data_IF_038950789104
#
_entry.id   IF_038950789104
#
_cell.length_a   1.000
_cell.length_b   1.000
_cell.length_c   1.000
_cell.angle_alpha   90.00
_cell.angle_beta   90.00
_cell.angle_gamma   90.00
#
_symmetry.space_group_name_H-M   'P 1'
#
loop_
_entity.id
_entity.type
_entity.pdbx_description
1 polymer ?
#
# COMPACT_ATOMS: atom_id res chain seq x y z
N UNK A 1 23.53 9.80 -7.10
CA UNK A 1 23.74 11.09 -6.84
C UNK A 1 23.27 11.66 -5.83
N UNK A 2 23.18 12.61 -4.84
CA UNK A 2 22.55 13.20 -4.15
C UNK A 2 21.32 14.18 -4.71
N UNK A 3 20.42 14.39 -5.04
CA UNK A 3 19.57 15.20 -5.83
C UNK A 3 19.74 16.23 -4.37
N UNK A 4 19.70 17.92 -4.55
CA UNK A 4 19.56 18.64 -4.18
C UNK A 4 18.29 19.32 -3.92
N UNK A 5 17.46 19.40 -2.70
CA UNK A 5 16.01 19.94 -2.61
C UNK A 5 16.36 21.56 -2.06
N UNK A 6 16.21 22.34 -3.02
CA UNK A 6 16.42 24.28 -3.09
C UNK A 6 14.84 24.36 -3.16
N UNK A 7 14.25 24.80 -2.22
CA UNK A 7 12.58 25.55 -1.79
C UNK A 7 12.77 26.95 -0.80
N UNK A 8 12.08 27.85 -1.48
CA UNK A 8 12.00 29.30 -0.79
C UNK A 8 10.66 29.74 -1.26
N UNK A 9 9.96 29.70 0.10
CA UNK A 9 8.82 30.45 0.39
C UNK A 9 8.64 31.38 1.18
N UNK A 10 7.74 32.90 0.85
CA UNK A 10 6.97 33.34 1.42
C UNK A 10 6.33 33.12 2.59
N UNK A 11 6.30 33.61 3.72
CA UNK A 11 4.67 33.09 4.67
C UNK A 11 3.86 34.18 4.23
N UNK A 12 2.72 33.80 3.94
CA UNK A 12 1.52 34.91 3.44
C UNK A 12 1.06 35.01 5.04
N UNK A 13 0.32 35.85 5.39
CA UNK A 13 0.15 36.75 6.45
C UNK A 13 -0.49 36.17 6.82
N UNK A 14 -2.08 35.93 6.84
CA UNK A 14 -2.91 34.43 7.04
C UNK A 14 -2.43 33.52 7.66
N UNK A 15 -0.89 33.05 7.44
CA UNK A 15 0.14 31.75 8.17
C UNK A 15 0.63 32.48 9.20
N UNK A 16 1.08 33.15 9.42
CA UNK A 16 1.26 34.39 10.69
C UNK A 16 0.88 33.80 12.19
N UNK A 17 1.37 33.65 12.36
CA UNK A 17 1.12 33.21 14.48
C UNK A 17 1.06 32.00 14.54
N UNK A 18 1.09 31.05 13.24
CA UNK A 18 1.10 29.62 13.46
C UNK A 18 2.96 28.88 13.79
N UNK A 19 2.58 27.73 13.90
CA UNK A 19 4.31 26.87 14.04
C UNK A 19 4.55 26.67 13.03
N UNK A 20 5.84 26.39 12.81
CA UNK A 20 6.98 26.60 12.03
C UNK A 20 6.87 25.45 11.47
N UNK A 21 6.33 24.12 11.79
CA UNK A 21 6.23 23.30 11.18
C UNK A 21 4.99 22.37 10.40
N UNK A 22 3.74 23.74 10.92
CA UNK A 22 2.07 23.71 10.59
C UNK A 22 2.46 24.47 8.83
N UNK A 23 2.95 25.69 9.09
CA UNK A 23 3.07 26.63 8.10
C UNK A 23 4.19 26.13 7.04
N UNK A 24 5.70 25.61 7.20
CA UNK A 24 6.30 24.51 6.54
C UNK A 24 5.48 23.43 5.84
N UNK A 25 4.56 22.84 6.14
CA UNK A 25 3.64 21.77 5.64
C UNK A 25 2.58 22.30 4.47
N UNK A 26 2.17 23.38 4.93
CA UNK A 26 1.37 23.85 4.00
C UNK A 26 1.89 24.51 2.96
N UNK A 27 3.18 25.54 3.10
CA UNK A 27 4.09 25.77 1.67
C UNK A 27 5.14 24.94 1.06
N UNK A 28 5.22 24.05 1.73
CA UNK A 28 6.29 22.84 0.90
C UNK A 28 5.03 21.44 1.01
N UNK A 29 3.99 21.66 0.19
CA UNK A 29 3.15 20.22 0.89
C UNK A 29 3.27 18.94 -0.20
N UNK A 30 4.10 18.91 -0.66
CA UNK A 30 5.13 18.23 -1.54
C UNK A 30 5.94 17.03 -0.67
N UNK A 31 5.93 17.82 0.62
CA UNK A 31 6.82 16.91 1.86
C UNK A 31 6.11 16.72 2.84
N UNK A 32 6.20 15.33 3.74
CA UNK A 32 5.31 15.72 5.01
C UNK A 32 5.75 16.09 6.13
N UNK A 33 5.16 16.33 6.73
CA UNK A 33 5.21 17.13 8.04
C UNK A 33 6.43 16.96 9.23
N UNK A 34 6.69 15.28 8.98
CA UNK A 34 7.21 14.74 9.59
C UNK A 34 8.94 14.77 9.11
N UNK A 35 9.40 15.08 7.92
CA UNK A 35 10.32 14.87 7.05
C UNK A 35 10.50 16.20 7.13
N UNK A 36 9.55 17.42 6.96
CA UNK A 36 10.13 19.10 7.22
C UNK A 36 10.50 18.88 9.05
N UNK A 37 9.62 18.61 9.30
CA UNK A 37 10.36 19.02 11.50
C UNK A 37 11.25 17.67 11.68
N UNK A 38 12.28 16.99 10.59
CA UNK A 38 13.32 16.75 10.78
C UNK A 38 14.27 17.47 10.32
N UNK A 39 13.98 18.09 9.01
CA UNK A 39 15.07 19.05 8.53
C UNK A 39 14.96 20.28 9.52
N UNK A 40 13.91 20.83 9.99
CA UNK A 40 13.92 21.92 10.56
C UNK A 40 15.03 22.01 11.65
N UNK A 41 15.18 20.28 12.67
CA UNK A 41 15.81 20.17 13.50
C UNK A 41 17.62 20.29 12.92
N UNK A 42 17.55 19.45 11.67
CA UNK A 42 18.78 19.60 10.98
C UNK A 42 19.59 20.51 10.88
N UNK A 43 18.72 22.13 11.33
CA UNK A 43 18.82 23.17 10.60
C UNK A 43 19.04 23.39 8.79
N UNK A 44 18.42 22.04 8.11
CA UNK A 44 18.27 22.35 6.63
C UNK A 44 17.00 23.41 6.25
N UNK A 45 15.65 23.81 6.58
CA UNK A 45 14.91 24.88 6.74
C UNK A 45 15.04 25.63 7.90
N UNK A 46 15.34 27.03 7.14
CA UNK A 46 15.90 28.39 8.22
C UNK A 46 14.44 29.36 7.83
N UNK A 47 14.23 29.80 8.68
CA UNK A 47 13.37 30.92 8.81
C UNK A 47 14.29 32.78 8.62
N UNK A 48 14.31 33.18 7.76
CA UNK A 48 14.99 35.00 7.52
C UNK A 48 16.49 34.58 7.77
N UNK A 49 17.30 33.50 7.60
CA UNK A 49 18.39 33.09 7.76
C UNK A 49 18.95 32.21 9.27
N UNK A 50 17.97 32.10 10.09
CA UNK A 50 17.92 31.54 11.38
C UNK A 50 17.49 30.09 11.64
N UNK A 51 17.75 29.23 11.93
CA UNK A 51 17.76 28.07 12.84
C UNK A 51 16.18 28.21 13.65
N UNK A 52 15.83 27.63 13.63
CA UNK A 52 14.56 27.62 14.60
C UNK A 52 13.93 26.25 15.12
N UNK A 53 12.65 25.71 15.83
CA UNK A 53 12.71 24.80 16.72
C UNK A 53 11.09 24.37 15.83
N UNK A 54 10.61 23.03 15.84
CA UNK A 54 9.64 22.68 14.76
C UNK A 54 7.99 23.60 15.54
N UNK A 55 8.54 23.58 16.93
CA UNK A 55 7.43 24.68 17.52
C UNK A 55 7.30 26.03 17.54
N UNK A 56 8.17 26.44 16.78
CA UNK A 56 8.03 27.94 16.96
C UNK A 56 7.60 28.80 16.05
N UNK A 57 6.69 29.80 16.58
CA UNK A 57 6.10 30.70 15.84
C UNK A 57 6.47 31.50 15.03
N UNK A 58 6.14 31.21 13.28
CA UNK A 58 6.00 32.39 12.48
C UNK A 58 5.31 33.69 12.36
N UNK A 59 6.10 35.02 11.81
CA UNK A 59 5.34 35.92 11.42
C UNK A 59 5.07 35.86 9.69
N UNK A 60 4.14 36.82 9.19
CA UNK A 60 3.80 36.95 8.00
C UNK A 60 4.56 38.02 7.64
N UNK A 61 5.41 37.25 6.21
CA UNK A 61 6.29 38.04 5.54
C UNK A 61 7.81 37.86 5.55
N UNK A 62 7.72 36.03 7.09
CA UNK A 62 8.87 36.04 7.41
C UNK A 62 9.39 34.50 5.72
N UNK A 63 10.80 34.16 5.61
CA UNK A 63 11.11 33.47 4.40
C UNK A 63 11.49 32.21 4.73
N UNK A 64 10.92 31.27 4.33
CA UNK A 64 11.24 29.78 4.74
C UNK A 64 12.32 29.31 3.59
N UNK A 65 13.64 29.03 3.71
CA UNK A 65 14.30 28.41 2.96
C UNK A 65 14.74 26.59 3.39
N UNK A 66 14.60 25.86 2.19
CA UNK A 66 14.62 24.83 2.50
C UNK A 66 16.09 24.37 1.61
N UNK A 67 16.92 23.57 2.30
CA UNK A 67 18.27 23.25 1.53
C UNK A 67 18.94 22.34 2.19
N UNK A 68 18.22 20.96 1.76
CA UNK A 68 18.57 19.30 1.87
C UNK A 68 18.64 18.56 0.44
N UNK A 69 19.98 17.59 0.69
CA UNK A 69 20.19 16.38 0.24
C UNK A 69 19.37 15.48 0.22
N UNK A 70 18.70 14.84 -0.63
CA UNK A 70 18.08 13.78 -1.01
C UNK A 70 18.71 12.42 -0.24
N UNK A 71 18.32 11.61 0.76
CA UNK A 71 18.46 10.47 1.71
C UNK A 71 18.30 9.78 0.71
N UNK A 72 19.31 8.72 -0.12
CA UNK A 72 18.97 7.52 -0.96
C UNK A 72 18.46 6.67 0.79
N UNK A 73 17.22 6.20 0.32
CA UNK A 73 16.82 4.97 1.06
C UNK A 73 17.72 3.85 0.59
N UNK A 74 18.69 3.58 1.61
CA UNK A 74 19.37 1.98 1.32
C UNK A 74 19.84 2.03 -0.05
N UNK A 75 20.92 0.88 -0.11
CA UNK A 75 21.19 0.15 -1.30
C UNK A 75 20.48 -1.12 -1.84
N UNK A 76 19.43 -0.84 -2.71
CA UNK A 76 18.41 -1.55 -3.31
C UNK A 76 19.07 -1.51 -5.23
N UNK A 77 18.76 -2.89 -5.22
CA UNK A 77 19.75 -2.65 -7.01
C UNK A 77 18.40 -2.90 -7.95
N UNK A 78 18.09 -2.38 -8.65
CA UNK A 78 16.97 -2.68 -9.70
C UNK A 78 16.96 -3.93 -10.50
N UNK A 79 16.07 -4.54 -11.02
CA UNK A 79 16.28 -5.60 -11.00
C UNK A 79 14.90 -5.99 -12.23
N UNK A 80 15.23 -6.13 -13.68
CA UNK A 80 14.35 -6.79 -14.78
C UNK A 80 13.35 -7.53 -13.90
N UNK A 81 12.08 -7.28 -13.76
CA UNK A 81 11.40 -8.06 -12.42
C UNK A 81 9.83 -7.49 -13.77
N UNK A 82 8.85 -8.84 -14.23
CA UNK A 82 7.94 -8.25 -14.86
C UNK A 82 7.02 -8.01 -14.14
N UNK A 83 5.99 -6.93 -14.38
CA UNK A 83 5.23 -5.96 -13.56
C UNK A 83 3.73 -6.05 -14.16
N UNK A 84 3.17 -6.85 -14.37
CA UNK A 84 1.60 -6.68 -14.46
C UNK A 84 0.58 -5.05 -14.01
N UNK A 85 0.90 -4.31 -14.86
CA UNK A 85 0.24 -2.83 -14.48
C UNK A 85 -1.04 -2.79 -14.96
N UNK A 86 -1.68 -2.25 -14.71
CA UNK A 86 -3.23 -2.43 -14.31
C UNK A 86 -3.51 -0.69 -14.75
N UNK A 87 -2.55 0.23 -14.15
CA UNK A 87 -2.85 1.80 -14.38
C UNK A 87 -1.61 1.98 -14.06
N UNK A 88 -0.64 3.02 -15.34
CA UNK A 88 0.21 3.99 -15.02
C UNK A 88 -0.34 5.96 -15.39
N UNK A 89 0.03 6.61 -14.29
CA UNK A 89 0.46 8.04 -14.84
C UNK A 89 1.37 8.63 -13.97
N UNK A 90 1.81 9.90 -14.46
CA UNK A 90 3.05 10.29 -13.82
C UNK A 90 3.44 10.75 -12.28
N UNK A 91 2.06 10.37 -11.44
CA UNK A 91 1.91 10.05 -9.97
C UNK A 91 1.65 9.01 -9.41
N UNK A 92 1.16 7.92 -10.29
CA UNK A 92 0.52 6.44 -9.39
C UNK A 92 1.31 5.52 -10.23
N UNK A 93 1.63 4.21 -9.84
CA UNK A 93 1.53 3.15 -10.46
C UNK A 93 0.46 1.97 -9.75
N UNK A 94 -0.62 1.70 -10.63
CA UNK A 94 -1.36 0.45 -9.88
C UNK A 94 -0.92 -0.76 -10.68
N UNK A 95 -0.58 -1.85 -9.70
CA UNK A 95 -0.13 -3.40 -10.49
C UNK A 95 -0.95 -4.46 -9.70
N UNK A 96 -0.90 -5.26 -10.15
CA UNK A 96 -1.82 -6.96 -10.15
C UNK A 96 -0.34 -7.60 -9.45
N UNK A 97 -0.41 -7.56 -8.30
CA UNK A 97 1.07 -8.28 -7.44
C UNK A 97 0.47 -9.72 -8.11
N UNK A 98 1.02 -10.64 -8.63
CA UNK A 98 1.31 -12.11 -8.02
C UNK A 98 2.08 -12.64 -6.89
N UNK A 99 1.33 -14.15 -6.71
CA UNK A 99 1.72 -14.82 -5.39
C UNK A 99 3.40 -15.24 -5.68
N UNK A 100 3.54 -15.57 -4.58
CA UNK A 100 5.08 -15.49 -4.35
C UNK A 100 5.90 -14.11 -4.06
N UNK A 101 5.67 -13.17 -5.16
CA UNK A 101 6.54 -12.09 -5.03
C UNK A 101 6.73 -11.27 -3.85
N UNK A 102 7.25 -11.11 -3.15
CA UNK A 102 7.49 -10.31 -1.69
C UNK A 102 7.89 -8.59 -2.15
N UNK A 103 7.00 -7.92 -0.89
CA UNK A 103 6.81 -6.27 -1.34
C UNK A 103 7.83 -5.37 -1.26
N UNK A 104 9.15 -6.13 0.01
CA UNK A 104 9.75 -4.67 0.02
C UNK A 104 10.82 -5.80 1.18
N UNK A 105 12.52 -5.77 0.51
CA UNK A 105 13.46 -6.28 1.32
C UNK A 105 13.27 -6.48 2.86
N UNK A 106 13.43 -7.70 3.52
CA UNK A 106 13.37 -8.37 4.23
C UNK A 106 14.54 -9.45 4.87
N UNK A 107 14.35 -9.70 6.01
CA UNK A 107 15.56 -11.32 6.24
C UNK A 107 14.83 -12.17 5.25
N UNK A 108 15.69 -12.97 4.82
CA UNK A 108 15.39 -13.91 3.90
C UNK A 108 15.27 -13.88 2.41
N UNK A 109 15.06 -12.53 2.46
CA UNK A 109 14.70 -12.12 1.07
C UNK A 109 14.99 -10.41 0.91
N UNK A 110 16.59 -10.58 0.50
CA UNK A 110 16.99 -9.13 0.38
C UNK A 110 17.05 -8.47 -0.93
N UNK A 111 16.41 -8.93 -1.97
CA UNK A 111 16.29 -8.48 -3.36
C UNK A 111 14.95 -9.65 -3.54
N UNK A 112 14.93 -9.69 -5.23
CA UNK A 112 13.98 -10.72 -5.81
C UNK A 112 12.67 -9.98 -5.81
N UNK A 113 12.40 -8.60 -4.86
CA UNK A 113 10.91 -7.83 -4.66
C UNK A 113 10.24 -7.14 -5.19
N UNK A 114 9.34 -6.67 -5.68
CA UNK A 114 8.31 -5.88 -5.84
C UNK A 114 9.19 -5.05 -5.99
N UNK A 115 9.98 -3.96 -4.91
CA UNK A 115 10.87 -2.68 -4.58
C UNK A 115 12.03 -3.02 -5.73
N UNK A 116 12.40 -3.98 -5.90
CA UNK A 116 13.47 -3.95 -6.87
C UNK A 116 13.30 -3.76 -8.19
N UNK A 117 11.71 -4.69 -8.19
CA UNK A 117 11.34 -4.54 -9.98
C UNK A 117 10.72 -2.99 -10.46
N UNK A 118 10.15 -2.07 -9.11
CA UNK A 118 9.68 -0.75 -9.23
C UNK A 118 11.17 -0.08 -9.41
N UNK A 119 12.56 -0.10 -9.12
CA UNK A 119 13.37 0.77 -9.01
C UNK A 119 13.74 0.35 -10.60
N UNK A 120 13.69 -0.75 -11.50
CA UNK A 120 13.27 -1.02 -13.08
C UNK A 120 12.95 -0.28 -13.70
N UNK A 121 11.43 -0.32 -13.72
CA UNK A 121 10.49 0.23 -14.04
C UNK A 121 10.33 1.56 -13.93
N UNK A 122 10.78 2.60 -13.28
CA UNK A 122 10.92 4.23 -12.71
C UNK A 122 11.73 4.01 -11.83
N UNK A 123 13.25 4.38 -12.67
CA UNK A 123 14.57 4.59 -11.55
C UNK A 123 14.64 5.82 -10.63
N UNK A 124 13.83 6.85 -10.98
CA UNK A 124 13.34 8.16 -9.95
C UNK A 124 12.77 7.77 -9.04
N UNK A 125 12.29 6.45 -8.98
CA UNK A 125 11.19 6.34 -8.11
C UNK A 125 11.81 5.97 -6.50
N UNK A 126 13.29 5.73 -6.71
CA UNK A 126 14.49 5.55 -5.65
C UNK A 126 14.43 7.08 -4.55
N UNK A 127 14.24 7.91 -5.33
CA UNK A 127 14.12 9.07 -4.58
C UNK A 127 12.82 9.88 -3.45
N UNK A 128 11.80 8.69 -3.71
CA UNK A 128 10.48 8.17 -2.94
C UNK A 128 10.86 7.57 -1.85
N UNK A 129 9.85 7.91 -0.74
CA UNK A 129 10.11 6.85 0.27
C UNK A 129 9.30 5.74 0.34
N UNK A 130 10.70 4.34 0.41
CA UNK A 130 10.09 3.25 0.55
C UNK A 130 9.69 3.13 -1.58
N UNK A 131 10.60 3.60 -1.85
CA UNK A 131 10.22 3.59 -3.51
C UNK A 131 8.40 3.36 -3.84
N UNK A 132 8.16 4.05 -2.67
CA UNK A 132 6.40 4.78 -3.42
C UNK A 132 5.15 3.44 -2.92
N UNK A 133 6.19 2.78 -1.88
CA UNK A 133 5.51 1.32 -1.51
C UNK A 133 4.91 2.36 -0.07
N UNK A 134 3.49 2.35 -0.32
CA UNK A 134 2.42 3.19 1.06
C UNK A 134 1.73 2.49 1.57
N UNK A 135 1.33 0.45 0.85
CA UNK A 135 1.00 -0.14 1.51
C UNK A 135 1.59 -1.89 1.20
N UNK A 136 1.12 -2.50 1.74
CA UNK A 136 1.65 -4.22 1.24
C UNK A 136 0.70 -4.93 1.57
N UNK A 137 1.06 -6.28 0.90
CA UNK A 137 0.24 -7.33 0.61
C UNK A 137 1.09 -8.66 0.99
N UNK A 138 0.64 -9.52 1.66
CA UNK A 138 1.56 -10.78 2.08
C UNK A 138 2.60 -11.36 0.65
N UNK A 139 3.70 -12.31 0.83
CA UNK A 139 4.24 -13.27 -0.29
C UNK A 139 3.10 -13.54 -1.54
N UNK A 140 2.09 -14.58 -0.64
CA UNK A 140 1.35 -15.44 -1.56
C UNK A 140 -0.16 -14.50 -1.72
N UNK A 141 -0.14 -13.44 -1.36
CA UNK A 141 -1.74 -13.31 -1.41
C UNK A 141 -1.03 -11.85 -2.95
N UNK A 142 -2.31 -12.19 -4.15
CA UNK A 142 -1.81 -11.93 -5.12
C UNK A 142 -3.31 -9.94 -5.19
N UNK A 143 -3.25 -9.31 -5.88
CA UNK A 143 -4.27 -7.99 -6.19
C UNK A 143 -3.72 -6.83 -6.10
N UNK A 144 -4.39 -6.04 -6.33
CA UNK A 144 -4.00 -4.69 -5.95
C UNK A 144 -2.79 -3.87 -5.79
N UNK A 145 -2.26 -3.11 -6.21
CA UNK A 145 -1.31 -2.43 -5.16
C UNK A 145 -1.09 -1.55 -5.39
N UNK A 146 -1.05 -0.16 -5.14
CA UNK A 146 -1.26 1.52 -5.51
C UNK A 146 0.30 2.06 -5.38
N UNK A 147 1.10 2.65 -5.57
CA UNK A 147 2.66 2.75 -5.47
C UNK A 147 2.56 4.35 -5.93
N UNK A 148 3.01 4.86 -5.07
CA UNK A 148 3.16 6.82 -5.56
C UNK A 148 4.52 6.80 -6.25
N UNK A 149 4.71 7.26 -7.85
CA UNK A 149 5.91 7.49 -8.22
C UNK A 149 6.47 9.09 -7.80
N UNK A 150 5.63 10.05 -7.31
CA UNK A 150 6.41 10.89 -6.58
C UNK A 150 5.74 11.42 -5.23
N UNK A 151 6.86 12.29 -4.31
CA UNK A 151 6.71 12.56 -3.33
C UNK A 151 5.34 12.97 -2.60
N UNK A 152 5.34 14.28 -3.45
CA UNK A 152 3.90 14.57 -3.07
C UNK A 152 2.56 13.31 -3.12
N UNK A 153 2.37 12.26 -4.17
CA UNK A 153 1.46 11.39 -4.27
C UNK A 153 1.85 10.19 -3.26
N UNK A 154 3.07 9.94 -2.66
CA UNK A 154 3.37 9.20 -1.78
C UNK A 154 2.37 10.09 -0.53
N UNK A 155 2.64 11.64 -0.13
CA UNK A 155 1.99 12.07 1.43
C UNK A 155 0.75 11.87 1.20
N UNK A 156 0.09 12.10 0.01
CA UNK A 156 -1.46 12.18 -0.28
C UNK A 156 -1.38 10.63 -0.18
N UNK A 157 -1.38 9.66 -0.39
CA UNK A 157 -1.65 8.59 -0.27
C UNK A 157 -1.63 7.51 1.01
N UNK A 158 -0.29 8.06 1.72
CA UNK A 158 -0.32 7.57 3.15
C UNK A 158 -1.39 8.20 4.02
N UNK A 159 -1.61 9.79 4.01
CA UNK A 159 -2.40 10.68 4.29
C UNK A 159 -3.89 9.86 3.97
N UNK A 160 -4.27 9.49 2.87
CA UNK A 160 -5.49 8.79 2.66
C UNK A 160 -5.89 7.31 3.27
N UNK A 161 -4.94 6.63 3.18
CA UNK A 161 -4.88 5.60 4.15
C UNK A 161 -4.96 5.83 5.76
N UNK A 162 -4.09 6.58 6.49
CA UNK A 162 -4.33 7.23 7.65
C UNK A 162 -5.72 7.39 7.99
N UNK A 163 -6.48 8.67 6.93
CA UNK A 163 -7.90 8.74 7.34
C UNK A 163 -8.95 8.01 7.12
N UNK A 164 -8.19 6.49 5.99
CA UNK A 164 -9.50 4.86 5.73
C UNK A 164 -10.28 6.11 4.67
N UNK A 165 -9.99 6.62 3.77
CA UNK A 165 -10.83 7.38 2.71
C UNK A 165 -10.48 6.04 1.69
N UNK A 166 -9.36 5.50 1.53
CA UNK A 166 -9.56 4.32 0.77
C UNK A 166 -9.87 2.97 0.69
N UNK A 167 -10.99 2.79 0.13
CA UNK A 167 -11.64 1.29 0.30
C UNK A 167 -10.33 0.48 -0.22
N UNK A 168 -10.38 -1.13 0.58
CA UNK A 168 -9.89 -2.41 -0.27
C UNK A 168 -10.64 -3.52 0.65
N UNK A 169 -10.84 -3.88 -0.74
CA UNK A 169 -12.11 -4.85 -1.23
C UNK A 169 -11.12 -6.60 -1.51
N UNK A 170 -11.44 -7.50 -0.58
CA UNK A 170 -10.90 -8.73 -0.63
C UNK A 170 -11.93 -10.20 -1.04
N UNK A 171 -11.64 -10.62 -2.08
CA UNK A 171 -12.74 -11.71 -2.61
C UNK A 171 -11.82 -12.80 -1.80
N UNK A 172 -11.70 -13.55 -0.99
CA UNK A 172 -11.65 -14.78 -0.11
C UNK A 172 -12.37 -15.96 0.18
N UNK A 173 -11.85 -17.39 -0.58
CA UNK A 173 -12.23 -18.23 -0.01
C UNK A 173 -11.61 -19.07 1.52
N UNK A 174 -13.01 -19.20 2.34
CA UNK A 174 -12.97 -20.23 3.65
C UNK A 174 -13.11 -21.22 3.50
N UNK A 175 -12.52 -22.30 4.58
CA UNK A 175 -13.26 -23.27 5.33
C UNK A 175 -14.29 -23.07 6.70
N UNK A 176 -15.11 -23.83 5.99
CA UNK A 176 -16.30 -23.51 7.05
C UNK A 176 -17.83 -23.22 6.56
N UNK A 177 -18.55 -22.72 7.36
CA UNK A 177 -19.92 -21.72 6.63
C UNK A 177 -20.51 -21.03 7.21
N UNK A 178 -20.34 -19.72 6.31
CA UNK A 178 -20.56 -18.54 6.70
C UNK A 178 -22.17 -18.19 6.76
N UNK A 179 -22.98 -18.04 7.75
CA UNK A 179 -24.72 -18.21 7.29
C UNK A 179 -24.83 -16.67 7.49
N UNK A 180 -24.70 -15.82 7.98
CA UNK A 180 -25.25 -14.44 7.81
C UNK A 180 -24.33 -13.49 7.68
N UNK A 181 -24.58 -11.61 8.04
CA UNK A 181 -23.34 -9.98 7.58
C UNK A 181 -22.67 -10.33 8.83
N UNK A 182 -21.30 -9.69 8.92
CA UNK A 182 -20.72 -9.03 9.59
C UNK A 182 -19.60 -8.64 9.92
N UNK A 183 -19.17 -8.20 10.97
CA UNK A 183 -17.73 -7.59 11.18
C UNK A 183 -16.86 -8.25 12.23
N UNK A 184 -15.69 -8.60 11.56
CA UNK A 184 -14.41 -8.88 12.97
C UNK A 184 -13.97 -7.65 13.56
N UNK A 185 -13.74 -7.65 14.71
CA UNK A 185 -13.27 -6.51 15.34
C UNK A 185 -12.62 -6.96 16.62
N UNK A 186 -11.46 -7.51 16.15
CA UNK A 186 -10.62 -7.97 17.19
C UNK A 186 -9.19 -7.37 16.95
N UNK A 187 -8.53 -7.17 18.10
CA UNK A 187 -6.73 -6.57 18.05
C UNK A 187 -6.09 -7.98 17.46
N UNK A 188 -5.14 -7.58 16.57
CA UNK A 188 -4.47 -8.26 16.62
C UNK A 188 -2.77 -7.88 16.43
N UNK A 189 -2.26 -8.95 17.20
CA UNK A 189 -0.52 -8.54 17.50
C UNK A 189 0.06 -9.82 17.16
N UNK A 190 1.74 -9.07 17.53
CA UNK A 190 2.91 -10.92 17.08
C UNK A 190 1.92 -11.79 18.10
N UNK A 191 2.97 -13.39 17.69
CA UNK A 191 2.75 -14.39 18.46
C UNK A 191 3.89 -14.17 19.62
N UNK A 192 3.69 -14.34 21.11
CA UNK A 192 4.81 -14.05 22.17
C UNK A 192 5.90 -15.04 21.53
N UNK A 193 5.75 -16.03 21.01
CA UNK A 193 6.61 -17.11 21.01
C UNK A 193 7.11 -17.25 19.64
N UNK A 194 6.28 -17.73 18.65
CA UNK A 194 6.75 -17.46 17.19
C UNK A 194 6.59 -16.85 16.66
N UNK A 195 7.74 -15.69 16.30
CA UNK A 195 8.42 -14.64 15.29
C UNK A 195 7.59 -14.21 14.20
N UNK A 196 7.74 -15.37 13.34
CA UNK A 196 6.79 -15.53 11.83
C UNK A 196 4.92 -15.38 12.03
N UNK A 197 4.58 -15.75 12.94
CA UNK A 197 3.02 -15.41 13.03
C UNK A 197 2.47 -14.32 13.94
N UNK A 198 1.46 -13.78 13.12
CA UNK A 198 0.39 -12.73 13.95
C UNK A 198 -0.49 -13.67 15.31
N UNK A 199 -0.81 -13.04 16.20
CA UNK A 199 -1.94 -13.35 17.05
C UNK A 199 -3.29 -12.84 17.39
N UNK A 200 -4.30 -13.57 17.54
CA UNK A 200 -5.39 -12.13 17.45
C UNK A 200 -6.97 -13.74 18.49
N UNK A 201 -7.19 -12.25 19.05
CA UNK A 201 -8.52 -13.30 19.99
C UNK A 201 -9.25 -14.36 19.11
N UNK A 202 -9.54 -15.36 18.89
CA UNK A 202 -10.20 -16.01 18.37
C UNK A 202 -11.81 -15.45 18.36
N UNK A 203 -12.32 -15.08 17.43
CA UNK A 203 -13.56 -14.81 17.17
C UNK A 203 -14.85 -15.60 16.31
N UNK A 204 -15.59 -16.05 17.09
CA UNK A 204 -16.61 -16.50 16.14
C UNK A 204 -17.11 -15.86 15.73
N UNK A 205 -17.20 -16.08 14.09
CA UNK A 205 -17.73 -15.62 12.54
C UNK A 205 -19.45 -15.93 12.95
N UNK A 206 -20.00 -15.37 13.61
CA UNK A 206 -22.17 -14.84 12.74
C UNK A 206 -22.04 -13.71 12.07
N UNK A 207 -21.38 -13.91 10.60
CA UNK A 207 -21.88 -13.57 10.12
C UNK A 207 -20.81 -12.45 8.58
N UNK A 208 -21.58 -12.37 7.39
CA UNK A 208 -21.72 -12.00 5.73
C UNK A 208 -20.54 -11.02 5.09
N UNK A 209 -19.81 -11.91 3.83
CA UNK A 209 -19.55 -11.34 2.75
C UNK A 209 -20.82 -11.02 2.15
N UNK A 210 -20.51 -10.40 0.98
CA UNK A 210 -21.39 -10.62 0.11
C UNK A 210 -20.93 -11.33 -1.05
N UNK A 211 -22.17 -12.15 -1.55
CA UNK A 211 -21.85 -13.44 -2.58
C UNK A 211 -21.77 -12.85 -3.90
N UNK A 212 -20.87 -13.24 -4.42
CA UNK A 212 -20.47 -13.38 -5.46
C UNK A 212 -20.85 -15.16 -6.02
N UNK A 213 -21.81 -15.35 -6.45
CA UNK A 213 -22.29 -16.20 -7.44
C UNK A 213 -21.70 -17.39 -8.26
N UNK A 214 -21.00 -18.45 -8.11
CA UNK A 214 -20.89 -19.45 -9.33
C UNK A 214 -19.78 -19.83 -9.46
N UNK A 215 -18.61 -20.27 -8.92
CA UNK A 215 -17.65 -21.00 -9.67
C UNK A 215 -17.94 -22.32 -9.15
N UNK A 216 -18.17 -23.23 -10.06
CA UNK A 216 -18.56 -24.57 -9.69
C UNK A 216 -16.75 -25.41 -9.58
N UNK A 217 -16.89 -25.96 -7.98
CA UNK A 217 -16.24 -26.38 -8.00
C UNK A 217 -15.63 -27.98 -8.92
N UNK A 218 -14.63 -28.06 -9.39
CA UNK A 218 -13.92 -29.12 -10.15
C UNK A 218 -14.06 -30.33 -9.85
N UNK A 219 -14.23 -31.31 -10.29
CA UNK A 219 -15.40 -32.76 -9.98
C UNK A 219 -14.40 -33.47 -9.19
N UNK A 220 -14.46 -34.07 -8.70
CA UNK A 220 -13.54 -34.99 -7.90
C UNK A 220 -13.59 -36.48 -9.13
N UNK A 221 -12.04 -36.33 -9.35
CA UNK A 221 -12.30 -37.47 -10.22
C UNK A 221 -12.89 -38.93 -9.59
N UNK A 222 -14.07 -39.66 -9.80
CA UNK A 222 -14.18 -40.68 -9.91
C UNK A 222 -15.49 -41.34 -11.19
N UNK A 223 -15.13 -42.35 -11.39
CA UNK A 223 -15.59 -43.28 -12.72
C UNK A 223 -17.17 -43.50 -12.51
N UNK A 224 -17.25 -43.17 -13.71
CA UNK A 224 -18.91 -43.97 -14.55
C UNK A 224 -20.09 -43.23 -14.21
N UNK A 225 -20.57 -42.45 -15.81
CA UNK A 225 -21.82 -42.26 -16.53
C UNK A 225 -22.97 -42.21 -15.76
N UNK A 226 -23.64 -41.35 -16.69
CA UNK A 226 -24.03 -40.07 -17.50
C UNK A 226 -25.12 -39.27 -17.06
N UNK A 227 -24.96 -37.65 -17.50
CA UNK A 227 -26.02 -37.09 -16.92
C UNK A 227 -26.78 -36.73 -18.46
N UNK A 228 -28.57 -36.58 -17.88
CA UNK A 228 -29.35 -36.29 -19.27
C UNK A 228 -29.13 -34.43 -18.68
N UNK A 229 -28.94 -33.59 -19.99
CA UNK A 229 -29.74 -32.29 -20.32
C UNK A 229 -30.15 -31.42 -19.48
N UNK A 230 -29.60 -30.45 -19.68
CA UNK A 230 -30.48 -29.13 -19.87
C UNK A 230 -30.56 -28.11 -18.89
N UNK A 231 -29.80 -26.56 -19.64
CA UNK A 231 -30.16 -25.20 -18.83
C UNK A 231 -28.91 -24.80 -19.75
N UNK A 232 -29.38 -24.04 -20.92
CA UNK A 232 -28.58 -22.95 -21.31
C UNK A 232 -28.89 -21.63 -20.72
N UNK A 233 -27.29 -20.97 -19.76
CA UNK A 233 -27.46 -19.69 -19.75
C UNK A 233 -26.54 -18.59 -21.04
N UNK A 234 -27.38 -17.65 -21.00
CA UNK A 234 -27.16 -16.86 -21.97
C UNK A 234 -26.04 -16.08 -21.93
N UNK A 235 -24.80 -15.97 -22.35
CA UNK A 235 -23.56 -15.58 -22.83
C UNK A 235 -23.99 -13.69 -23.30
N UNK A 236 -23.89 -12.62 -22.19
CA UNK A 236 -23.41 -11.57 -23.06
C UNK A 236 -22.63 -10.72 -22.08
N UNK A 237 -21.80 -10.36 -22.61
CA UNK A 237 -20.53 -9.82 -21.88
C UNK A 237 -21.06 -8.35 -21.39
N UNK A 238 -19.55 -7.67 -20.74
CA UNK A 238 -18.57 -7.35 -21.12
C UNK A 238 -17.38 -8.18 -20.12
N UNK A 239 -15.75 -8.43 -20.74
CA UNK A 239 -14.91 -9.40 -19.79
C UNK A 239 -14.69 -8.61 -18.48
N UNK A 240 -14.93 -8.94 -17.24
CA UNK A 240 -14.31 -8.58 -16.40
C UNK A 240 -13.03 -9.66 -16.16
N UNK A 241 -11.67 -9.31 -16.23
CA UNK A 241 -10.39 -10.06 -16.18
C UNK A 241 -10.55 -10.15 -14.53
N UNK A 242 -10.56 -11.70 -14.78
CA UNK A 242 -10.59 -12.37 -13.21
C UNK A 242 -9.39 -13.05 -13.08
N UNK A 243 -8.40 -12.42 -12.33
CA UNK A 243 -7.49 -12.74 -11.76
C UNK A 243 -7.23 -14.59 -11.38
N UNK A 244 -7.02 -15.60 -12.18
CA UNK A 244 -6.47 -16.92 -11.36
C UNK A 244 -5.68 -16.75 -9.78
N UNK A 245 -6.48 -17.46 -9.10
CA UNK A 245 -5.81 -17.44 -7.74
C UNK A 245 -5.50 -19.06 -8.18
N UNK A 246 -3.72 -18.89 -7.03
CA UNK A 246 -2.89 -20.22 -7.08
C UNK A 246 -2.97 -20.24 -5.66
N UNK A 247 -3.31 -21.43 -4.70
CA UNK A 247 -3.35 -21.40 -4.00
C UNK A 247 -2.13 -22.56 -3.58
N UNK A 248 -1.02 -22.18 -2.43
CA UNK A 248 0.43 -23.27 -2.37
C UNK A 248 -0.27 -23.47 -0.59
N UNK A 249 -0.31 -24.93 -0.34
CA UNK A 249 -0.78 -25.25 0.97
C UNK A 249 0.53 -24.86 2.08
N UNK A 250 0.03 -24.69 2.86
CA UNK A 250 0.65 -24.42 4.28
C UNK A 250 -0.30 -24.91 5.37
N UNK A 251 0.24 -26.35 5.72
CA UNK A 251 -0.97 -26.35 7.04
C UNK A 251 -1.42 -27.09 6.94
N UNK A 252 -2.12 -28.63 7.22
CA UNK A 252 -3.30 -29.31 7.73
C UNK A 252 -3.88 -29.20 8.68
N UNK A 253 -4.05 -27.97 9.89
CA UNK A 253 -5.06 -27.92 10.35
C UNK A 253 -6.34 -26.90 10.78
N UNK A 254 -7.44 -27.58 11.30
CA UNK A 254 -8.85 -26.61 11.56
C UNK A 254 -8.63 -25.17 11.82
N UNK A 255 -8.16 -24.57 10.97
CA UNK A 255 -8.33 -23.19 11.41
C UNK A 255 -8.47 -22.47 10.44
N UNK A 256 -9.52 -21.87 9.48
CA UNK A 256 -9.81 -20.89 8.47
C UNK A 256 -8.11 -20.14 7.52
N UNK A 257 -8.46 -20.94 6.90
CA UNK A 257 -7.26 -19.99 5.69
C UNK A 257 -8.26 -19.06 4.68
N UNK A 258 -8.04 -18.33 5.10
CA UNK A 258 -8.57 -17.02 4.10
C UNK A 258 -7.52 -17.02 3.04
N UNK A 259 -7.61 -17.31 1.49
CA UNK A 259 -6.80 -16.43 0.73
C UNK A 259 -7.62 -15.30 0.26
N UNK A 260 -7.08 -14.00 -0.27
CA UNK A 260 -7.39 -13.07 0.11
C UNK A 260 -6.97 -12.36 -1.26
N UNK A 261 -7.88 -11.66 -2.24
CA UNK A 261 -7.58 -11.39 -3.98
C UNK A 261 -8.27 -9.83 -3.69
N UNK A 262 -7.30 -8.62 -3.68
CA UNK A 262 -7.38 -7.28 -3.33
C UNK A 262 -7.34 -6.55 -4.57
N UNK A 263 -8.89 -6.01 -4.29
CA UNK A 263 -9.50 -5.28 -5.17
C UNK A 263 -9.73 -3.02 -4.90
N UNK A 264 -8.86 -2.75 -5.44
CA UNK A 264 -8.85 -1.03 -5.06
C UNK A 264 -10.14 -0.23 -5.89
N UNK A 265 -10.44 0.30 -5.05
CA UNK A 265 -11.59 1.31 -5.99
C UNK A 265 -10.98 2.82 -5.16
N UNK A 266 -10.64 3.43 -6.06
CA UNK A 266 -10.55 4.74 -5.87
C UNK A 266 -11.85 5.88 -6.29
N UNK A 267 -12.35 5.77 -5.43
CA UNK A 267 -13.73 6.75 -5.52
C UNK A 267 -12.97 8.62 -6.30
N UNK A 268 -13.95 8.85 -7.33
CA UNK A 268 -13.38 9.92 -8.04
C UNK A 268 -13.75 11.43 -7.17
#
# INVERSE_FOLDING_TARGET
>A
MSENIELRAEVPSELGGQRLDQVAAQLFAEHSRSRLSAWIKDGRLTVDGGVLRPRDIVHGGAVLELIAEQEAQGEWVAQDIELDIIYEDDQILVINKPAGLVVHPAAGHADGTLLNALLHHVPDIINVPRAGIVHRLDKDTTGLMVVAKTIQAQTQLVTQLQSRSVSRIYECIVIGVVTAGGKIDAPIGRHGQQRQRMAGEIIEIAGAFRKTAGIPMPPKVRHNHPIPAGQRVDLRTPHRLVPKVTVTEQDNRPGALVSVVKGLTVDE
#
